data_IF_021653549378
#
_entry.id   IF_021653549378
#
_cell.length_a   1.000
_cell.length_b   1.000
_cell.length_c   1.000
_cell.angle_alpha   90.00
_cell.angle_beta   90.00
_cell.angle_gamma   90.00
#
_symmetry.space_group_name_H-M   'P 1'
#
loop_
_entity.id
_entity.type
_entity.pdbx_description
1 polymer ?
#
# COMPACT_ATOMS: atom_id res chain seq x y z
N UNK A 1 -3.31 -9.95 8.36
CA UNK A 1 -2.02 -10.02 7.59
C UNK A 1 -1.83 -9.15 6.95
N UNK A 2 -0.17 -8.26 6.66
CA UNK A 2 -0.19 -7.36 5.70
C UNK A 2 0.37 -7.57 4.85
N UNK A 3 0.51 -7.07 3.53
CA UNK A 3 1.32 -7.05 2.26
C UNK A 3 2.86 -6.63 2.89
N UNK A 4 3.15 -6.47 3.73
CA UNK A 4 4.74 -6.02 4.17
C UNK A 4 5.84 -6.77 4.15
N UNK A 5 5.50 -8.44 4.06
CA UNK A 5 5.91 -9.54 3.71
C UNK A 5 6.85 -9.66 5.04
N UNK A 6 6.21 -9.20 6.01
CA UNK A 6 6.67 -9.13 7.61
C UNK A 6 5.56 -10.98 8.22
N UNK A 7 5.76 -11.39 9.13
CA UNK A 7 4.96 -12.47 9.82
C UNK A 7 4.14 -11.55 10.55
N UNK A 8 3.03 -12.13 11.51
CA UNK A 8 2.80 -11.13 12.52
C UNK A 8 1.50 -10.44 12.26
N UNK A 9 0.85 -9.90 13.12
CA UNK A 9 -0.12 -8.56 12.81
C UNK A 9 0.75 -7.23 12.06
N UNK A 10 0.11 -6.45 11.21
CA UNK A 10 0.55 -5.23 10.26
C UNK A 10 0.69 -4.36 11.81
N UNK A 11 1.11 -3.41 11.19
CA UNK A 11 1.08 -2.08 11.95
C UNK A 11 1.27 -0.95 11.05
N UNK A 12 0.48 0.38 11.22
CA UNK A 12 -0.15 1.73 11.03
C UNK A 12 0.57 2.45 11.46
N UNK A 13 1.54 3.24 10.91
CA UNK A 13 2.33 4.13 11.65
C UNK A 13 2.09 5.78 10.77
N UNK A 14 1.17 6.51 12.15
CA UNK A 14 0.90 8.13 11.66
C UNK A 14 2.58 8.52 11.10
N UNK A 15 2.82 8.86 10.19
CA UNK A 15 3.99 9.58 9.85
C UNK A 15 4.05 11.39 9.25
N UNK A 16 5.47 11.66 9.61
CA UNK A 16 4.91 13.26 8.85
C UNK A 16 6.34 13.40 8.15
N UNK A 17 5.90 13.56 6.61
CA UNK A 17 6.90 13.79 5.26
C UNK A 17 7.84 14.78 6.73
N UNK A 18 9.72 14.64 5.77
CA UNK A 18 9.98 15.27 6.32
C UNK A 18 10.52 16.60 4.89
N UNK A 19 10.01 16.18 3.64
CA UNK A 19 9.94 16.64 2.72
C UNK A 19 8.92 16.41 1.07
N UNK A 20 8.95 16.75 0.10
CA UNK A 20 7.47 17.12 -0.98
C UNK A 20 7.62 15.30 -0.54
N UNK A 21 5.92 15.17 -1.05
CA UNK A 21 4.88 14.48 -1.22
C UNK A 21 4.76 14.38 -2.35
N UNK A 22 4.03 12.96 -3.50
CA UNK A 22 3.77 13.12 -4.84
C UNK A 22 2.58 12.02 -4.62
N UNK A 23 1.62 12.16 -6.07
CA UNK A 23 0.98 11.24 -5.72
C UNK A 23 1.43 9.35 -6.40
N UNK A 24 1.42 8.69 -5.89
CA UNK A 24 2.19 7.04 -5.92
C UNK A 24 1.03 6.92 -7.46
N UNK A 25 2.37 6.74 -8.19
CA UNK A 25 2.04 6.44 -9.66
C UNK A 25 1.41 5.21 -9.92
N UNK A 26 1.38 3.74 -8.86
CA UNK A 26 0.87 3.02 -9.01
C UNK A 26 -0.68 3.01 -8.66
N UNK A 27 -0.88 3.97 -8.33
CA UNK A 27 -2.49 3.89 -7.81
C UNK A 27 -3.55 4.85 -8.61
N UNK A 28 -2.57 6.16 -8.88
CA UNK A 28 -3.21 7.73 -9.41
C UNK A 28 -3.42 7.33 -10.87
N UNK A 29 -4.48 7.52 -11.42
CA UNK A 29 -5.35 7.23 -12.84
C UNK A 29 -4.82 5.87 -13.44
N UNK A 30 -4.51 5.12 -12.56
CA UNK A 30 -4.70 3.11 -13.09
C UNK A 30 -6.30 2.85 -13.41
N UNK A 31 -6.93 2.39 -12.42
CA UNK A 31 -8.17 1.67 -12.39
C UNK A 31 -9.56 3.23 -12.56
N UNK A 32 -9.14 4.00 -11.57
CA UNK A 32 -10.15 5.01 -11.58
C UNK A 32 -9.41 6.42 -11.55
N UNK A 33 -9.93 7.52 -11.91
CA UNK A 33 -9.57 8.52 -12.57
C UNK A 33 -9.01 9.58 -11.23
N UNK A 34 -8.05 10.57 -10.71
CA UNK A 34 -7.41 10.51 -9.98
C UNK A 34 -7.05 9.93 -9.21
N UNK A 35 -6.84 10.61 -7.74
CA UNK A 35 -6.43 9.50 -6.39
C UNK A 35 -6.77 9.46 -5.74
N UNK A 36 -8.28 8.37 -5.88
CA UNK A 36 -9.04 8.39 -4.68
C UNK A 36 -9.12 7.76 -3.37
N UNK A 37 -8.17 6.86 -3.46
CA UNK A 37 -7.04 6.23 -2.62
C UNK A 37 -5.98 7.09 -1.39
N UNK A 38 -5.93 8.16 -2.17
CA UNK A 38 -4.39 9.16 -1.40
C UNK A 38 -3.36 8.80 -0.76
N UNK A 39 -3.18 7.93 -2.00
CA UNK A 39 -1.56 7.09 -2.31
C UNK A 39 -0.65 8.12 -2.22
N UNK A 40 0.14 8.10 -1.66
CA UNK A 40 1.40 8.90 -1.71
C UNK A 40 3.15 8.51 -2.05
N UNK A 41 3.73 8.81 -2.15
CA UNK A 41 5.20 8.46 -1.86
C UNK A 41 6.07 9.84 -1.65
N UNK A 42 7.50 9.26 -1.41
CA UNK A 42 8.23 10.51 -1.29
C UNK A 42 9.49 9.79 -1.32
N UNK A 43 10.72 10.58 -1.98
CA UNK A 43 12.44 9.89 -1.38
C UNK A 43 12.82 10.78 -0.61
N UNK A 44 12.35 11.42 0.06
CA UNK A 44 13.02 11.54 1.41
C UNK A 44 12.09 10.68 2.62
N UNK A 45 13.06 11.13 3.81
CA UNK A 45 12.29 10.33 5.28
C UNK A 45 11.44 10.73 5.73
N UNK A 46 10.61 9.51 5.98
CA UNK A 46 9.38 9.91 6.81
C UNK A 46 9.64 9.78 8.36
N UNK A 47 9.46 10.61 9.20
CA UNK A 47 9.43 10.72 10.73
C UNK A 47 8.06 9.71 11.25
N UNK A 48 7.86 8.68 12.26
CA UNK A 48 7.27 7.90 12.73
C UNK A 48 6.78 9.09 13.42
N UNK A 49 5.42 9.26 13.99
CA UNK A 49 5.06 10.11 15.25
C UNK A 49 4.05 9.23 16.28
N UNK A 50 3.28 8.32 15.29
CA UNK A 50 2.44 7.58 16.32
C UNK A 50 2.09 6.09 15.53
N UNK A 51 1.59 5.33 16.23
CA UNK A 51 0.93 3.84 15.42
C UNK A 51 -0.63 4.20 15.96
N UNK A 52 -1.26 3.43 14.85
CA UNK A 52 -2.67 3.46 14.84
C UNK A 52 -3.00 2.23 15.61
N UNK A 53 -3.34 2.00 16.97
CA UNK A 53 -3.78 0.67 17.81
C UNK A 53 -5.25 -0.07 16.90
N UNK A 54 -6.04 0.72 16.94
CA UNK A 54 -7.49 0.57 17.16
C UNK A 54 -7.90 0.70 15.38
N UNK A 55 -6.88 -0.80 14.46
CA UNK A 55 -7.62 -0.46 13.25
C UNK A 55 -8.01 -2.05 13.10
N UNK A 56 -8.97 -2.14 12.26
CA UNK A 56 -9.82 -3.85 12.11
C UNK A 56 -8.88 -3.75 10.71
N UNK A 57 -8.19 -5.30 10.54
CA UNK A 57 -8.02 -6.03 9.09
C UNK A 57 -9.03 -6.49 8.49
N UNK A 58 -9.07 -6.24 7.02
CA UNK A 58 -9.65 -7.10 6.12
C UNK A 58 -10.09 -9.02 6.48
N UNK A 59 -11.10 -9.21 6.13
CA UNK A 59 -11.77 -10.25 6.10
C UNK A 59 -10.62 -11.46 5.42
N UNK A 60 -10.03 -12.24 6.10
CA UNK A 60 -9.12 -13.08 5.37
C UNK A 60 -9.49 -13.97 4.07
N UNK A 61 -10.74 -13.89 3.62
CA UNK A 61 -11.39 -14.13 2.78
C UNK A 61 -10.94 -12.89 1.02
N UNK A 62 -10.89 -11.88 1.94
CA UNK A 62 -11.04 -10.91 0.76
C UNK A 62 -9.33 -10.67 0.78
N UNK A 63 -8.04 -10.95 1.71
CA UNK A 63 -7.19 -11.06 1.93
C UNK A 63 -6.79 -11.73 0.98
N UNK A 64 -7.17 -12.98 0.91
CA UNK A 64 -6.89 -14.46 -0.05
C UNK A 64 -6.95 -13.64 -1.36
N UNK A 65 -8.25 -13.27 -2.00
CA UNK A 65 -8.58 -13.57 -3.05
C UNK A 65 -7.86 -12.42 -3.70
N UNK A 66 -7.27 -11.36 -2.94
CA UNK A 66 -6.02 -10.29 -3.72
C UNK A 66 -5.23 -10.41 -3.49
N UNK A 67 -4.44 -11.83 -2.92
CA UNK A 67 -3.51 -12.46 -3.18
C UNK A 67 -2.78 -13.37 -4.15
N UNK A 68 -4.21 -13.60 -4.60
CA UNK A 68 -4.13 -14.38 -5.60
C UNK A 68 -4.75 -14.00 -6.96
N UNK A 69 -4.86 -12.78 -7.35
CA UNK A 69 -4.98 -12.11 -8.24
C UNK A 69 -3.50 -11.36 -8.35
N UNK A 70 -3.01 -10.79 -7.44
CA UNK A 70 -1.55 -10.73 -7.47
C UNK A 70 -0.63 -11.33 -8.02
N UNK A 71 -0.98 -12.39 -7.40
CA UNK A 71 -0.09 -13.81 -8.08
C UNK A 71 -0.45 -14.17 -9.66
N UNK A 72 -1.50 -14.36 -10.18
CA UNK A 72 -1.89 -14.27 -11.54
C UNK A 72 -1.40 -12.72 -12.21
N UNK A 73 -1.09 -11.85 -11.84
CA UNK A 73 -0.65 -10.84 -12.12
C UNK A 73 1.09 -10.84 -12.56
N UNK A 74 1.54 -11.72 -11.43
CA UNK A 74 2.79 -11.89 -11.85
C UNK A 74 3.35 -13.20 -12.87
N UNK A 75 2.19 -14.43 -12.94
CA UNK A 75 2.26 -15.14 -13.86
C UNK A 75 2.63 -14.41 -15.03
N UNK A 76 1.52 -13.69 -15.23
CA UNK A 76 1.20 -13.25 -16.68
C UNK A 76 1.91 -12.28 -17.46
N UNK A 77 2.91 -11.95 -16.62
CA UNK A 77 4.05 -10.51 -16.80
C UNK A 77 3.68 -9.38 -17.11
N UNK A 78 2.41 -8.87 -16.01
CA UNK A 78 1.77 -7.58 -16.10
C UNK A 78 1.73 -6.96 -14.76
N UNK A 79 2.24 -7.48 -13.86
CA UNK A 79 2.75 -7.03 -12.35
C UNK A 79 3.99 -6.16 -12.73
N UNK A 80 3.95 -5.03 -13.25
CA UNK A 80 4.66 -3.32 -13.43
C UNK A 80 4.02 -3.00 -11.75
N UNK A 81 5.62 -2.61 -11.39
CA UNK A 81 6.16 -1.64 -10.15
C UNK A 81 6.78 -0.61 -10.91
N UNK A 82 6.21 1.06 -10.96
CA UNK A 82 6.60 1.99 -10.67
C UNK A 82 7.39 2.66 -9.75
N UNK A 83 8.51 2.44 -9.35
CA UNK A 83 9.28 3.24 -8.22
C UNK A 83 10.13 4.79 -8.59
#
# INVERSE_FOLDING_TARGET
MSLSGLEGRGYIYIVEPTGPLEDDPNLTNKKFPGNPTQSYRTCEPLRIVGVVEDWEGHPVELIRGMLDSLEDLKRRGLHVIED
#
